data_IF_096950370587
#
_entry.id   IF_096950370587
#
_cell.length_a   1.000
_cell.length_b   1.000
_cell.length_c   1.000
_cell.angle_alpha   90.00
_cell.angle_beta   90.00
_cell.angle_gamma   90.00
#
_symmetry.space_group_name_H-M   'P 1'
#
loop_
_entity.id
_entity.type
_entity.pdbx_description
1 polymer ?
#
# COMPACT_ATOMS: atom_id res chain seq x y z
N UNK A 1 -27.71 -2.13 40.66
CA UNK A 1 -27.53 -2.95 40.01
C UNK A 1 -26.72 -2.17 38.75
N UNK A 2 -25.39 -1.19 39.24
CA UNK A 2 -24.82 -0.52 38.58
C UNK A 2 -23.68 -0.59 37.63
N UNK A 3 -23.41 -0.40 36.44
CA UNK A 3 -22.27 -0.39 35.31
C UNK A 3 -21.39 -1.06 35.25
N UNK A 4 -21.42 -2.52 34.71
CA UNK A 4 -20.85 -3.47 34.47
C UNK A 4 -20.82 -3.26 32.68
N UNK A 5 -21.58 -2.00 32.46
CA UNK A 5 -21.49 -1.68 30.93
C UNK A 5 -20.03 -1.14 30.39
N UNK A 6 -19.65 0.35 31.51
CA UNK A 6 -18.46 0.68 31.15
C UNK A 6 -17.24 0.21 30.94
N UNK A 7 -16.54 -1.23 31.39
CA UNK A 7 -15.63 -1.50 31.66
C UNK A 7 -15.55 -2.33 30.17
N UNK A 8 -17.10 -2.65 29.81
CA UNK A 8 -16.91 -3.48 28.73
C UNK A 8 -16.86 -2.67 27.26
N UNK A 9 -17.49 -1.31 27.09
CA UNK A 9 -17.18 -0.26 26.08
C UNK A 9 -16.03 -0.12 25.87
N UNK A 10 -15.07 -0.15 27.42
CA UNK A 10 -14.04 0.58 27.31
C UNK A 10 -12.61 0.01 26.59
N UNK A 11 -13.15 -2.13 27.19
CA UNK A 11 -12.60 -2.53 26.26
C UNK A 11 -12.37 -3.10 24.87
N UNK A 12 -14.56 -2.61 24.33
CA UNK A 12 -14.10 -2.73 22.70
C UNK A 12 -13.49 -1.49 21.87
N UNK A 13 -13.81 -0.14 22.71
CA UNK A 13 -13.18 1.01 22.26
C UNK A 13 -11.13 0.97 22.21
N UNK A 14 -10.65 0.05 22.96
CA UNK A 14 -9.29 -0.20 22.96
C UNK A 14 -9.18 -1.37 22.43
N UNK A 15 -10.01 -2.17 21.75
CA UNK A 15 -10.07 -3.39 20.48
C UNK A 15 -10.41 -2.84 19.51
N UNK A 16 -11.23 -1.67 19.28
CA UNK A 16 -11.26 -0.72 18.16
C UNK A 16 -9.78 0.05 17.75
N UNK A 17 -9.47 0.44 18.26
CA UNK A 17 -8.38 1.33 18.07
C UNK A 17 -6.96 0.58 17.90
N UNK A 18 -7.02 -0.68 18.83
CA UNK A 18 -5.90 -1.62 18.28
C UNK A 18 -5.73 -2.09 17.26
N UNK A 19 -7.05 -2.18 16.46
CA UNK A 19 -7.30 -3.67 15.45
C UNK A 19 -7.56 -2.24 14.10
N UNK A 20 -8.35 -1.57 14.20
CA UNK A 20 -8.47 -0.34 13.47
C UNK A 20 -7.58 0.94 13.05
N UNK A 21 -6.66 0.72 14.31
CA UNK A 21 -5.40 1.58 13.52
C UNK A 21 -4.97 0.65 12.54
N UNK A 22 -4.56 -0.26 12.20
CA UNK A 22 -3.56 -1.02 11.53
C UNK A 22 -4.16 -0.60 10.20
N UNK A 23 -5.48 -1.12 9.78
CA UNK A 23 -6.42 -1.26 8.72
C UNK A 23 -6.19 0.12 8.08
N UNK A 24 -6.19 1.51 8.94
CA UNK A 24 -6.07 3.14 8.60
C UNK A 24 -4.75 3.40 8.03
N UNK A 25 -3.29 2.70 8.71
CA UNK A 25 -2.40 2.98 8.56
C UNK A 25 -1.97 2.50 7.37
N UNK A 26 -2.49 1.49 6.60
CA UNK A 26 -2.12 0.39 5.93
C UNK A 26 -2.93 0.92 4.19
N UNK A 27 -4.36 1.48 4.69
CA UNK A 27 -4.77 2.56 3.92
C UNK A 27 -4.15 4.17 3.39
N UNK A 28 -3.54 4.63 4.34
CA UNK A 28 -2.30 5.48 3.77
C UNK A 28 -1.55 5.60 3.26
N UNK A 29 -1.16 4.35 3.75
CA UNK A 29 0.56 3.94 2.98
C UNK A 29 0.47 3.90 1.02
N UNK A 30 -1.21 2.78 0.86
CA UNK A 30 -1.38 2.72 -0.14
C UNK A 30 -1.51 4.18 -1.03
N UNK A 31 -2.44 5.18 -0.12
CA UNK A 31 -3.14 6.28 -0.96
C UNK A 31 -1.30 7.31 -1.24
N UNK A 32 -0.02 7.07 -0.66
CA UNK A 32 0.98 7.72 -0.46
C UNK A 32 1.63 7.34 -1.81
N UNK A 33 1.68 5.77 -2.31
CA UNK A 33 2.02 5.16 -3.42
C UNK A 33 1.36 5.63 -4.16
N UNK A 34 0.00 5.39 -4.19
CA UNK A 34 -0.34 5.82 -5.78
C UNK A 34 -0.19 7.21 -6.13
N UNK A 35 -0.31 8.15 -5.29
CA UNK A 35 0.15 9.45 -5.33
C UNK A 35 1.58 9.44 -6.05
N UNK A 36 2.75 9.35 -5.34
CA UNK A 36 4.18 8.74 -6.21
C UNK A 36 3.78 8.39 -7.53
N UNK A 37 3.04 7.50 -7.80
CA UNK A 37 3.03 6.97 -9.28
C UNK A 37 2.41 7.85 -9.94
N UNK A 38 1.69 9.00 -9.64
CA UNK A 38 0.61 9.81 -9.83
C UNK A 38 1.41 11.07 -10.26
N UNK A 39 2.13 11.01 -9.62
CA UNK A 39 3.16 12.39 -9.55
C UNK A 39 4.38 12.17 -10.47
N UNK A 40 4.88 10.56 -10.72
CA UNK A 40 5.89 10.08 -11.37
C UNK A 40 5.50 10.14 -13.24
N UNK A 41 4.07 10.02 -13.41
CA UNK A 41 3.51 9.71 -14.50
C UNK A 41 2.80 11.31 -14.70
N UNK A 42 2.97 12.03 -14.74
CA UNK A 42 2.35 13.72 -14.71
C UNK A 42 1.04 13.44 -14.99
N UNK A 43 0.64 13.03 -13.93
CA UNK A 43 -1.38 13.18 -14.09
C UNK A 43 -1.65 13.50 -13.36
N UNK A 44 -3.08 14.11 -13.49
CA UNK A 44 -4.06 14.41 -11.99
C UNK A 44 -4.53 13.47 -11.69
N UNK A 45 -4.80 12.43 -12.77
CA UNK A 45 -5.72 11.14 -12.40
C UNK A 45 -5.39 10.58 -11.05
N UNK A 46 -5.95 9.43 -10.28
CA UNK A 46 -5.81 9.08 -9.21
C UNK A 46 -5.37 7.55 -10.14
N UNK A 47 -4.83 6.93 -9.69
CA UNK A 47 -3.91 5.79 -9.55
C UNK A 47 -4.85 4.52 -8.92
N UNK A 48 -5.20 3.47 -9.79
CA UNK A 48 -5.05 2.57 -8.45
C UNK A 48 -4.55 1.38 -8.07
N UNK A 49 -4.00 0.84 -7.09
CA UNK A 49 -3.18 -0.26 -6.73
C UNK A 49 -3.76 -1.36 -6.72
N UNK A 50 -3.40 -2.94 -7.22
CA UNK A 50 -3.96 -3.51 -6.92
C UNK A 50 -2.76 -4.47 -6.82
N UNK A 51 -2.93 -6.13 -6.24
CA UNK A 51 -1.94 -7.33 -6.47
C UNK A 51 -0.38 -6.55 -5.57
N UNK A 52 -1.19 -6.20 -4.30
CA UNK A 52 0.17 -4.75 -3.53
C UNK A 52 0.86 -6.14 -2.68
N UNK A 53 2.19 -6.59 -2.93
CA UNK A 53 2.78 -7.23 -2.11
C UNK A 53 4.31 -6.91 -1.65
N UNK A 54 4.28 -6.72 -0.04
CA UNK A 54 5.73 -6.23 0.56
C UNK A 54 6.50 -7.24 0.36
N UNK A 55 7.87 -6.89 0.16
CA UNK A 55 9.24 -6.98 -0.42
C UNK A 55 10.15 -7.08 0.35
N UNK A 56 11.21 -7.26 0.40
CA UNK A 56 12.24 -6.59 0.87
C UNK A 56 12.08 -6.22 2.28
N UNK A 57 11.76 -7.19 3.18
CA UNK A 57 11.32 -7.00 5.20
C UNK A 57 10.25 -5.85 5.58
N UNK A 58 9.45 -5.55 4.41
CA UNK A 58 8.30 -4.58 4.40
C UNK A 58 8.52 -2.91 3.82
N UNK A 59 10.28 -2.71 3.61
CA UNK A 59 10.79 -1.85 3.09
C UNK A 59 11.02 -1.85 1.41
N UNK A 60 9.45 -2.71 0.86
CA UNK A 60 9.42 -2.92 -0.50
C UNK A 60 8.13 -2.81 -0.93
N UNK A 61 7.92 -1.99 -1.37
CA UNK A 61 6.09 -2.55 -2.02
C UNK A 61 6.12 -2.69 -3.52
N UNK A 62 5.81 -3.93 -4.13
CA UNK A 62 5.75 -4.40 -5.31
C UNK A 62 3.92 -4.60 -5.79
N UNK A 63 3.63 -4.71 -6.93
CA UNK A 63 2.08 -4.40 -7.13
C UNK A 63 1.96 -3.76 -8.86
N UNK A 64 0.36 -3.99 -9.31
CA UNK A 64 0.01 -3.68 -10.21
C UNK A 64 -0.51 -2.08 -10.05
N UNK A 65 -0.29 -1.27 -11.30
CA UNK A 65 -1.20 0.08 -10.79
C UNK A 65 -1.97 0.36 -12.48
N UNK A 66 -2.98 0.98 -12.07
CA UNK A 66 -3.83 1.45 -13.31
C UNK A 66 -4.62 2.79 -13.63
N UNK A 67 -4.46 3.43 -14.67
CA UNK A 67 -5.03 4.67 -14.85
C UNK A 67 -6.59 4.62 -15.00
N UNK A 68 -7.77 5.12 -14.47
CA UNK A 68 -8.75 5.16 -14.87
C UNK A 68 -9.26 4.79 -16.25
N UNK A 69 -9.63 3.97 -16.77
CA UNK A 69 -9.65 3.01 -18.02
C UNK A 69 -8.49 2.61 -19.14
N UNK A 70 -7.80 2.83 -18.37
CA UNK A 70 -5.98 2.43 -18.70
C UNK A 70 -5.61 1.13 -18.42
N UNK A 71 -4.75 0.54 -18.94
CA UNK A 71 -4.29 -0.92 -18.88
C UNK A 71 -3.53 -0.88 -17.32
N UNK A 72 -3.74 -2.24 -17.03
CA UNK A 72 -2.78 -2.56 -15.48
C UNK A 72 -1.48 -2.41 -16.34
N UNK A 73 -0.64 -2.19 -15.26
CA UNK A 73 0.41 -2.38 -15.77
C UNK A 73 1.61 -2.10 -14.12
N UNK A 74 3.08 -2.83 -14.07
CA UNK A 74 3.68 -3.34 -12.62
C UNK A 74 4.53 -2.01 -12.37
N UNK A 75 4.48 -2.05 -10.74
CA UNK A 75 5.71 -0.72 -9.81
C UNK A 75 6.13 -1.74 -9.42
N UNK A 76 7.42 -0.96 -8.64
CA UNK A 76 8.15 -1.28 -7.93
C UNK A 76 8.47 0.06 -7.20
N UNK A 77 8.24 0.03 -5.65
CA UNK A 77 7.74 1.05 -4.51
C UNK A 77 8.76 0.98 -3.49
N UNK A 78 10.27 1.55 -3.42
CA UNK A 78 10.77 1.22 -2.08
C UNK A 78 10.54 2.45 -0.85
N UNK A 79 10.37 2.05 0.06
CA UNK A 79 9.51 3.28 1.14
C UNK A 79 10.42 3.73 2.18
N UNK A 80 11.75 3.67 2.10
CA UNK A 80 12.65 4.29 3.15
C UNK A 80 13.61 4.97 1.66
N UNK A 81 14.17 4.93 0.37
CA UNK A 81 14.64 5.28 -0.05
C UNK A 81 13.93 6.54 -1.27
N UNK A 82 12.70 6.11 -1.06
CA UNK A 82 11.99 6.67 -1.81
C UNK A 82 11.60 6.33 -3.71
N UNK A 83 12.40 5.05 -4.02
CA UNK A 83 13.07 4.90 -5.41
C UNK A 83 11.48 3.78 -5.81
N UNK A 84 11.00 4.62 -7.11
CA UNK A 84 9.76 4.06 -8.10
C UNK A 84 10.43 3.44 -8.90
N UNK A 85 10.18 2.44 -9.71
CA UNK A 85 10.32 2.36 -11.03
C UNK A 85 8.66 1.87 -11.76
N UNK A 86 8.23 2.07 -12.86
CA UNK A 86 6.86 1.71 -13.40
C UNK A 86 7.23 0.95 -14.42
N UNK A 87 8.71 0.01 -14.57
CA UNK A 87 8.81 -0.60 -15.58
C UNK A 87 9.47 -2.49 -15.19
N UNK A 88 8.75 -2.99 -15.51
CA UNK A 88 9.10 -4.24 -15.11
C UNK A 88 10.53 -5.06 -15.29
N UNK A 89 10.62 -4.41 -17.03
CA UNK A 89 12.23 -4.93 -17.06
C UNK A 89 13.32 -3.96 -16.75
N UNK A 90 12.60 -3.21 -15.38
CA UNK A 90 13.88 -2.84 -15.15
C UNK A 90 14.83 -3.53 -13.83
N UNK A 91 16.19 -3.42 -13.67
CA UNK A 91 16.95 -4.42 -12.71
C UNK A 91 16.34 -3.91 -11.58
N UNK A 92 16.00 -2.47 -11.05
CA UNK A 92 15.34 -2.66 -9.74
C UNK A 92 13.99 -3.21 -9.65
N UNK A 93 12.98 -3.29 -10.75
CA UNK A 93 11.79 -3.85 -10.57
C UNK A 93 12.32 -6.02 -10.44
N UNK A 94 13.22 -6.00 -11.35
CA UNK A 94 13.69 -7.75 -11.46
C UNK A 94 14.39 -8.13 -10.12
N UNK A 95 15.28 -7.60 -9.49
CA UNK A 95 15.65 -7.84 -8.50
C UNK A 95 14.99 -7.89 -7.06
N UNK A 96 13.84 -7.07 -7.35
CA UNK A 96 13.06 -7.22 -5.88
C UNK A 96 11.15 -8.04 -6.13
N UNK A 97 11.07 -8.33 -6.99
CA UNK A 97 9.86 -8.55 -7.97
C UNK A 97 9.58 -9.30 -8.89
N UNK A 98 10.55 -9.99 -9.59
CA UNK A 98 10.50 -10.85 -10.37
C UNK A 98 10.23 -12.39 -9.91
N UNK A 99 10.12 -12.77 -8.24
CA UNK A 99 9.90 -13.65 -8.11
C UNK A 99 8.43 -13.62 -7.31
N UNK A 100 7.55 -12.74 -7.67
CA UNK A 100 6.19 -12.92 -7.65
C UNK A 100 5.41 -13.38 -9.09
N UNK A 101 6.11 -12.87 -9.88
CA UNK A 101 5.42 -13.25 -11.47
C UNK A 101 5.55 -15.03 -11.96
N UNK A 102 5.95 -16.04 -11.03
CA UNK A 102 5.98 -17.14 -10.96
C UNK A 102 5.38 -18.14 -10.44
#
# INVERSE_FOLDING_TARGET
MHNLWIPVVAILVAAGLIFGGQAVSEAKRDAQVAARIAERLDTPQRVDLSHLTEVNKGYGLCGDYALPGGPTARFYYHTVTERLTLDDTAPLYRSNCARLDR
#
